data_IF_677670653513
#
_entry.id   IF_677670653513
#
_cell.length_a   1.000
_cell.length_b   1.000
_cell.length_c   1.000
_cell.angle_alpha   90.00
_cell.angle_beta   90.00
_cell.angle_gamma   90.00
#
_symmetry.space_group_name_H-M   'P 1'
#
loop_
_entity.id
_entity.type
_entity.pdbx_description
1 polymer ?
#
# COMPACT_ATOMS: atom_id res chain seq x y z
N UNK A 1 -5.11 -13.25 15.53
CA UNK A 1 -3.85 -13.86 14.49
C UNK A 1 -2.23 -13.03 14.87
N UNK A 2 -1.25 -13.84 14.33
CA UNK A 2 -0.21 -13.22 14.91
C UNK A 2 0.61 -12.97 13.70
N UNK A 3 1.00 -11.79 13.12
CA UNK A 3 1.84 -10.79 12.31
C UNK A 3 3.15 -10.06 12.94
N UNK A 4 3.32 -10.35 14.43
CA UNK A 4 5.01 -9.97 15.15
C UNK A 4 6.03 -10.26 14.20
N UNK A 5 6.52 -9.26 13.73
CA UNK A 5 8.04 -9.25 12.84
C UNK A 5 7.75 -9.31 11.41
N UNK A 6 6.15 -9.67 10.88
CA UNK A 6 6.17 -9.42 9.43
C UNK A 6 6.24 -8.29 8.51
N UNK A 7 6.89 -8.01 7.37
CA UNK A 7 6.89 -7.21 6.48
C UNK A 7 5.62 -7.08 5.72
N UNK A 8 5.22 -5.40 5.51
CA UNK A 8 4.66 -5.29 4.93
C UNK A 8 4.55 -4.33 3.51
N UNK A 9 5.11 -5.02 2.75
CA UNK A 9 5.64 -4.70 1.29
C UNK A 9 4.78 -4.57 0.13
N UNK A 10 3.52 -5.37 0.23
CA UNK A 10 2.86 -5.73 -1.09
C UNK A 10 2.04 -6.66 -0.24
N UNK A 11 0.15 -6.74 -0.80
CA UNK A 11 -0.84 -7.24 -0.51
C UNK A 11 -0.99 -8.61 -0.51
N UNK A 12 -0.08 -9.00 -2.03
CA UNK A 12 0.67 -10.48 -2.56
C UNK A 12 1.09 -11.04 -1.21
N UNK A 13 1.87 -10.80 -0.73
CA UNK A 13 2.36 -11.31 0.66
C UNK A 13 1.23 -11.75 1.59
N UNK A 14 0.01 -11.87 2.06
CA UNK A 14 -0.82 -11.61 2.94
C UNK A 14 -2.37 -12.99 2.07
N UNK A 15 -2.50 -13.21 3.22
CA UNK A 15 -3.90 -14.33 2.74
C UNK A 15 -5.04 -13.25 2.70
N UNK A 16 -6.50 -13.32 2.39
CA UNK A 16 -7.59 -12.45 2.93
C UNK A 16 -7.89 -12.61 4.26
N UNK A 17 -7.92 -13.73 4.92
CA UNK A 17 -8.08 -13.46 6.54
C UNK A 17 -7.22 -12.95 7.34
N UNK A 18 -5.72 -12.68 6.74
CA UNK A 18 -4.65 -11.40 7.65
C UNK A 18 -4.96 -10.52 6.95
N UNK A 19 -5.61 -9.72 5.49
CA UNK A 19 -5.91 -8.86 5.08
C UNK A 19 -7.26 -8.46 6.24
N UNK A 20 -8.09 -9.11 6.07
CA UNK A 20 -9.13 -8.68 6.99
C UNK A 20 -9.09 -8.72 8.46
N UNK A 21 -8.17 -8.97 9.13
CA UNK A 21 -7.53 -9.28 10.18
C UNK A 21 -6.98 -7.96 10.60
N UNK A 22 -6.41 -7.29 9.84
CA UNK A 22 -5.69 -5.59 9.66
C UNK A 22 -7.04 -4.65 9.22
N UNK A 23 -7.81 -4.84 8.44
CA UNK A 23 -8.72 -3.84 8.61
C UNK A 23 -9.67 -3.79 9.73
N UNK A 24 -9.94 -5.03 10.11
CA UNK A 24 -10.77 -4.84 11.85
C UNK A 24 -9.96 -4.20 12.67
N UNK A 25 -8.84 -4.55 13.05
CA UNK A 25 -7.14 -3.93 13.36
C UNK A 25 -7.56 -2.23 13.35
N UNK A 26 -7.51 -2.03 12.13
CA UNK A 26 -7.45 -0.43 11.79
C UNK A 26 -8.79 0.15 12.04
N UNK A 27 -10.21 -0.66 11.63
CA UNK A 27 -11.04 -0.03 12.83
C UNK A 27 -10.92 0.29 13.79
N UNK A 28 -10.78 -0.67 14.78
CA UNK A 28 -10.65 -0.79 16.51
C UNK A 28 -9.52 0.13 16.79
N UNK A 29 -8.49 0.81 15.79
CA UNK A 29 -7.70 1.52 16.69
C UNK A 29 -8.00 2.85 15.99
N UNK A 30 -8.83 3.13 14.91
CA UNK A 30 -9.43 4.60 14.58
C UNK A 30 -10.07 4.65 15.20
N UNK A 31 -11.24 3.77 15.77
CA UNK A 31 -12.50 4.34 16.95
C UNK A 31 -11.88 4.68 18.47
N UNK A 32 -10.82 3.69 18.55
CA UNK A 32 -10.12 4.22 19.75
C UNK A 32 -9.79 5.79 19.78
N UNK A 33 -9.09 6.09 18.67
CA UNK A 33 -8.59 7.17 18.25
C UNK A 33 -9.25 8.49 18.46
N UNK A 34 -10.61 8.06 17.42
CA UNK A 34 -11.72 9.23 17.39
C UNK A 34 -12.70 9.40 19.12
N UNK A 35 -12.31 8.39 19.74
CA UNK A 35 -12.93 8.41 21.42
C UNK A 35 -12.15 8.96 22.16
N UNK A 36 -10.73 9.12 22.01
CA UNK A 36 -9.83 10.04 22.61
C UNK A 36 -9.32 8.70 23.62
N UNK A 37 -9.37 7.29 22.88
CA UNK A 37 -9.17 5.87 24.13
C UNK A 37 -7.55 5.74 24.35
N UNK A 38 -6.65 6.39 24.52
CA UNK A 38 -4.96 5.94 25.00
C UNK A 38 -4.81 4.56 24.63
N UNK A 39 -4.08 4.04 23.62
CA UNK A 39 -3.67 3.08 22.65
C UNK A 39 -2.12 2.68 22.75
N UNK A 40 -1.32 2.81 23.46
CA UNK A 40 0.18 3.18 23.23
C UNK A 40 0.94 1.48 23.79
N UNK A 41 0.40 0.92 22.41
CA UNK A 41 0.49 -0.57 22.53
C UNK A 41 2.15 -0.26 22.14
N UNK A 42 2.96 0.29 21.53
CA UNK A 42 4.11 0.14 21.05
C UNK A 42 4.75 1.31 21.60
N UNK A 43 4.55 1.39 23.18
CA UNK A 43 5.38 2.55 24.21
C UNK A 43 6.94 2.01 24.33
N UNK A 44 7.85 2.85 23.88
CA UNK A 44 9.33 3.08 24.58
C UNK A 44 9.87 2.44 22.61
N UNK A 45 9.39 1.91 21.70
CA UNK A 45 9.50 2.11 20.41
C UNK A 45 9.92 2.49 19.41
N UNK A 46 11.10 2.80 18.34
CA UNK A 46 11.40 3.60 17.47
C UNK A 46 10.99 3.70 16.36
N UNK A 47 10.29 4.56 15.07
CA UNK A 47 10.52 3.73 13.99
C UNK A 47 11.78 5.15 13.43
N UNK A 48 11.78 4.21 11.84
CA UNK A 48 12.77 5.20 10.96
C UNK A 48 11.97 5.16 9.48
N UNK A 49 11.35 6.50 9.31
CA UNK A 49 10.50 6.76 8.23
C UNK A 49 11.67 7.39 6.88
N UNK A 50 12.02 6.39 5.78
CA UNK A 50 13.05 6.96 4.82
C UNK A 50 11.76 7.64 3.31
N UNK A 51 12.17 8.41 3.10
CA UNK A 51 11.57 8.88 1.67
C UNK A 51 12.87 9.20 0.80
N UNK A 52 12.27 8.83 -0.21
CA UNK A 52 13.01 9.25 -1.26
C UNK A 52 12.50 9.96 -2.30
N UNK A 53 10.89 9.52 -2.27
CA UNK A 53 9.91 10.43 -2.81
C UNK A 53 9.52 11.21 -1.55
N UNK A 54 8.79 12.64 -2.05
CA UNK A 54 8.25 13.73 -0.97
C UNK A 54 6.87 13.13 -0.57
N UNK A 55 6.42 13.45 0.13
CA UNK A 55 4.61 13.27 0.42
C UNK A 55 4.66 13.99 1.90
N UNK A 56 3.42 14.45 2.03
CA UNK A 56 2.67 14.88 3.30
C UNK A 56 1.83 14.01 3.88
N UNK A 57 1.59 13.55 2.82
CA UNK A 57 -0.05 12.21 4.17
C UNK A 57 0.08 11.37 4.47
N UNK A 58 1.31 10.48 3.57
CA UNK A 58 1.84 9.61 3.95
C UNK A 58 3.07 9.62 5.16
N UNK A 59 3.76 10.71 4.97
CA UNK A 59 4.57 11.28 6.55
C UNK A 59 3.77 11.18 7.30
N UNK A 60 2.95 12.57 7.46
CA UNK A 60 1.87 12.52 8.49
C UNK A 60 0.97 11.60 9.40
N UNK A 61 0.24 10.34 8.51
CA UNK A 61 0.11 9.27 8.66
C UNK A 61 0.80 8.69 9.43
N UNK A 62 2.34 8.24 9.51
CA UNK A 62 2.89 7.30 9.94
C UNK A 62 3.40 7.98 11.24
N UNK A 63 3.54 9.31 11.28
CA UNK A 63 4.45 10.21 12.35
C UNK A 63 3.07 10.29 13.58
N UNK A 64 2.22 10.81 13.22
CA UNK A 64 0.97 10.34 14.27
C UNK A 64 0.76 9.22 14.50
N UNK A 65 0.60 8.15 13.74
CA UNK A 65 0.10 6.78 14.30
C UNK A 65 1.33 5.88 15.23
N UNK A 66 2.57 6.72 14.81
CA UNK A 66 3.59 6.28 15.80
C UNK A 66 2.92 6.55 17.44
N UNK A 67 2.99 8.19 17.18
CA UNK A 67 2.96 9.01 18.05
C UNK A 67 1.43 8.17 19.25
N UNK A 68 0.63 8.20 18.68
CA UNK A 68 -0.54 7.42 19.22
C UNK A 68 -0.65 6.41 19.59
N UNK A 69 0.61 5.56 19.23
CA UNK A 69 0.54 3.83 19.73
C UNK A 69 2.39 4.00 20.73
N UNK A 70 2.48 5.30 21.32
CA UNK A 70 3.83 5.53 22.11
C UNK A 70 4.81 5.68 21.62
N UNK A 71 5.22 5.39 20.12
CA UNK A 71 6.44 5.48 19.34
C UNK A 71 7.42 6.78 19.37
N UNK A 72 8.58 6.71 19.39
CA UNK A 72 9.11 7.59 18.76
C UNK A 72 9.60 7.43 17.38
N UNK A 73 9.70 8.36 16.69
CA UNK A 73 9.82 9.05 14.66
C UNK A 73 11.41 9.61 14.59
N UNK A 74 12.03 8.60 13.53
CA UNK A 74 13.09 9.88 13.08
C UNK A 74 12.82 9.89 11.98
N UNK A 75 12.75 10.97 10.88
CA UNK A 75 12.52 10.80 9.33
C UNK A 75 14.07 11.01 8.53
N UNK A 76 13.70 10.27 7.68
CA UNK A 76 14.84 10.45 6.91
C UNK A 76 15.13 10.78 5.47
N UNK A 77 15.02 12.15 4.83
CA UNK A 77 14.78 12.76 3.61
C UNK A 77 15.70 12.51 2.63
N UNK A 78 15.60 12.59 1.65
CA UNK A 78 16.41 12.43 0.44
C UNK A 78 17.83 13.06 0.42
N UNK A 79 17.59 14.74 1.15
CA UNK A 79 18.96 15.07 1.05
C UNK A 79 19.74 15.09 2.00
N UNK A 80 19.23 14.77 3.56
CA UNK A 80 20.10 14.30 4.42
C UNK A 80 20.27 12.35 4.66
N UNK A 81 20.17 11.89 3.66
CA UNK A 81 20.59 10.56 3.69
C UNK A 81 21.89 9.95 2.40
N UNK A 82 22.52 9.24 2.96
CA UNK A 82 23.63 8.67 2.49
C UNK A 82 22.68 7.34 1.33
N UNK A 83 21.77 6.57 1.98
CA UNK A 83 20.69 5.63 0.98
C UNK A 83 20.78 5.77 0.00
N UNK A 84 21.69 4.46 -0.63
CA UNK A 84 21.43 4.64 -2.49
C UNK A 84 22.40 5.44 -3.14
N UNK A 85 23.06 6.30 -2.32
CA UNK A 85 24.47 6.85 -2.50
C UNK A 85 25.83 6.39 -2.49
N UNK A 86 26.20 6.73 -1.19
CA UNK A 86 27.91 6.14 -0.24
C UNK A 86 27.09 4.90 0.31
N UNK A 87 26.06 4.60 0.60
CA UNK A 87 25.84 3.23 1.44
C UNK A 87 25.00 2.20 0.42
N UNK A 88 24.87 0.87 0.96
CA UNK A 88 24.11 0.20 0.12
C UNK A 88 23.17 -0.08 1.05
N UNK A 89 21.91 -0.33 -0.13
CA UNK A 89 20.54 -0.90 0.69
C UNK A 89 20.65 -2.00 1.86
N UNK A 90 21.38 -2.85 1.46
CA UNK A 90 21.88 -3.89 2.52
C UNK A 90 22.55 -2.75 3.89
N UNK A 91 23.34 -2.77 3.17
CA UNK A 91 23.91 -2.01 4.50
C UNK A 91 23.23 -0.67 5.57
N UNK A 92 22.86 -0.25 4.63
CA UNK A 92 21.40 0.95 5.25
C UNK A 92 20.50 0.16 6.04
N UNK A 93 19.94 -0.90 5.61
CA UNK A 93 18.83 -2.18 7.12
C UNK A 93 19.83 -2.69 7.45
N UNK A 94 20.36 -3.21 7.52
CA UNK A 94 21.30 -3.41 9.06
C UNK A 94 22.04 -2.48 9.83
N UNK A 95 22.45 -1.58 9.75
CA UNK A 95 22.36 -0.23 9.91
C UNK A 95 21.28 0.05 11.36
N UNK A 96 20.20 0.55 10.35
CA UNK A 96 19.07 1.05 10.74
C UNK A 96 18.36 -0.28 11.65
N UNK A 97 18.33 -1.44 11.58
CA UNK A 97 17.48 -2.41 12.36
C UNK A 97 18.41 -2.94 13.63
N UNK A 98 19.77 -1.98 13.85
CA UNK A 98 20.26 -2.02 15.03
C UNK A 98 19.85 -1.10 15.80
N UNK A 99 18.99 0.18 15.26
CA UNK A 99 19.21 1.42 15.91
C UNK A 99 17.74 1.46 16.22
N UNK A 100 16.60 0.74 15.27
CA UNK A 100 15.33 1.05 15.53
C UNK A 100 14.40 -0.14 15.51
N UNK A 101 13.21 -0.09 16.04
CA UNK A 101 12.10 -1.49 15.94
C UNK A 101 11.48 -1.32 15.00
N UNK A 102 11.12 -1.09 13.61
CA UNK A 102 10.44 -0.64 12.51
C UNK A 102 11.46 0.23 11.72
N UNK A 103 11.04 -0.14 10.35
CA UNK A 103 11.41 0.85 8.86
C UNK A 103 9.91 1.32 8.06
N UNK A 104 9.79 2.41 7.53
CA UNK A 104 9.07 2.57 6.81
C UNK A 104 9.75 3.04 5.39
N UNK A 105 9.66 2.57 4.50
CA UNK A 105 10.17 3.20 3.24
C UNK A 105 8.87 3.58 2.26
N UNK A 106 9.22 4.72 1.91
CA UNK A 106 8.53 5.32 0.17
C UNK A 106 9.85 6.07 -0.23
N UNK A 107 9.42 5.29 -2.17
CA UNK A 107 10.37 5.57 -3.19
C UNK A 107 10.44 5.01 -3.77
N UNK A 108 11.06 4.87 -4.64
CA UNK A 108 10.93 4.38 -6.52
C UNK A 108 10.61 2.95 -6.73
N UNK A 109 11.74 1.98 -6.73
CA UNK A 109 11.33 0.58 -6.82
C UNK A 109 11.29 0.04 -5.94
N UNK A 110 10.46 -1.70 -6.45
CA UNK A 110 9.89 -2.37 -5.63
C UNK A 110 11.24 -3.20 -5.09
N UNK A 111 12.09 -3.32 -5.86
CA UNK A 111 13.44 -4.19 -5.19
C UNK A 111 13.90 -3.70 -4.04
N UNK A 112 13.90 -2.49 -3.77
CA UNK A 112 14.86 -1.58 -2.65
C UNK A 112 13.82 -1.80 -1.89
N UNK A 113 12.55 -1.22 -1.58
CA UNK A 113 11.61 -2.18 0.09
C UNK A 113 11.81 -3.47 -0.15
N UNK A 114 12.06 -4.83 -0.93
CA UNK A 114 12.23 -5.48 -0.94
C UNK A 114 13.81 -6.07 -0.02
N UNK A 115 14.59 -5.46 -0.68
CA UNK A 115 16.21 -5.50 -0.66
C UNK A 115 16.00 -4.98 1.08
N UNK A 116 15.90 -3.65 1.50
CA UNK A 116 15.59 -3.33 2.87
C UNK A 116 14.93 -4.64 3.69
N UNK A 117 13.68 -5.20 3.44
CA UNK A 117 13.46 -6.37 4.33
C UNK A 117 14.16 -7.50 4.23
N UNK A 118 14.67 -7.98 2.86
CA UNK A 118 15.94 -8.81 3.06
C UNK A 118 17.13 -9.09 4.35
N UNK A 119 17.36 -7.56 4.33
CA UNK A 119 18.92 -7.59 5.07
C UNK A 119 18.52 -7.00 6.91
N UNK A 120 17.33 -6.36 6.46
CA UNK A 120 16.66 -6.04 7.73
C UNK A 120 16.37 -6.96 9.24
N UNK A 121 16.92 -6.72 10.35
CA UNK A 121 16.45 -7.58 11.50
C UNK A 121 14.89 -7.34 12.09
N UNK A 122 14.39 -6.01 11.75
CA UNK A 122 13.37 -5.73 11.94
C UNK A 122 11.98 -5.67 11.27
N UNK A 123 10.80 -5.49 11.22
CA UNK A 123 9.80 -5.09 10.17
C UNK A 123 10.06 -4.14 9.30
N UNK A 124 10.11 -4.26 8.29
CA UNK A 124 9.84 -3.18 6.96
C UNK A 124 8.24 -2.91 6.74
N UNK A 125 7.77 -1.80 6.58
CA UNK A 125 6.56 -1.08 5.40
C UNK A 125 6.93 -0.53 4.46
N UNK A 126 6.20 -0.92 3.77
CA UNK A 126 6.21 -0.23 1.83
C UNK A 126 4.90 1.06 2.46
N UNK A 127 5.44 1.88 2.53
CA UNK A 127 4.80 3.17 2.28
C UNK A 127 4.36 4.24 0.83
N UNK A 128 4.89 3.41 -0.19
CA UNK A 128 4.87 3.42 -1.53
C UNK A 128 5.83 3.17 -2.11
N UNK A 129 6.02 2.65 -3.55
CA UNK A 129 6.64 2.03 -4.26
C UNK A 129 6.42 2.36 -5.71
N UNK A 130 7.32 2.51 -7.08
CA UNK A 130 6.22 2.09 -8.33
C UNK A 130 5.25 1.03 -9.01
N UNK A 131 5.32 0.19 -7.89
CA UNK A 131 4.79 -1.20 -8.03
C UNK A 131 3.76 -1.08 -7.43
N UNK A 132 3.88 -0.91 -5.90
CA UNK A 132 3.20 -1.14 -5.04
C UNK A 132 2.37 -0.17 -3.80
N UNK A 133 1.71 -0.16 -3.36
CA UNK A 133 0.99 0.93 -2.09
C UNK A 133 0.00 0.50 -1.15
N UNK A 134 0.40 -0.77 -0.89
CA UNK A 134 -0.41 -1.62 0.02
C UNK A 134 -1.13 -0.80 1.40
N UNK A 135 -0.76 0.02 1.83
CA UNK A 135 -0.90 0.86 2.85
C UNK A 135 -2.22 1.65 2.49
N UNK A 136 -2.44 2.48 1.43
CA UNK A 136 -3.38 2.85 0.58
C UNK A 136 -4.35 2.21 0.96
N UNK A 137 -4.24 0.60 0.22
CA UNK A 137 -5.47 0.17 -0.27
C UNK A 137 -6.52 -0.66 1.17
N UNK A 138 -5.28 -0.67 2.15
CA UNK A 138 -6.15 -1.08 3.84
C UNK A 138 -7.32 0.01 3.66
N UNK A 139 -7.05 1.66 3.63
CA UNK A 139 -7.35 3.03 3.87
C UNK A 139 -8.33 2.68 2.73
N UNK A 140 -8.29 3.14 1.78
CA UNK A 140 -9.57 2.63 0.92
C UNK A 140 -10.40 0.98 0.78
N UNK A 141 -10.05 0.33 1.38
CA UNK A 141 -11.41 -0.78 1.32
C UNK A 141 -11.40 -1.02 3.02
N UNK A 142 -10.83 -0.32 4.14
CA UNK A 142 -11.69 0.17 5.37
C UNK A 142 -13.08 1.51 4.92
N UNK A 143 -12.66 2.43 4.02
CA UNK A 143 -13.54 3.02 3.64
C UNK A 143 -14.67 2.81 3.18
N UNK A 144 -14.33 1.89 1.97
CA UNK A 144 -15.76 0.83 1.38
C UNK A 144 -16.41 -0.17 2.43
N UNK A 145 -15.63 -1.06 3.31
CA UNK A 145 -16.30 -1.51 4.38
C UNK A 145 -17.16 -0.71 5.10
N UNK A 146 -16.79 0.68 5.76
CA UNK A 146 -17.50 1.27 6.20
C UNK A 146 -18.94 2.12 5.77
N UNK A 147 -18.86 2.31 4.39
CA UNK A 147 -20.07 2.57 3.83
C UNK A 147 -21.13 1.42 3.38
N UNK A 148 -20.38 0.25 2.54
CA UNK A 148 -21.28 -0.93 2.30
C UNK A 148 -21.30 -1.60 3.16
N UNK A 149 -21.10 -2.02 4.26
CA UNK A 149 -20.89 -2.75 5.36
C UNK A 149 -19.85 -4.50 5.06
N UNK A 150 -19.52 -4.28 3.64
CA UNK A 150 -18.57 -5.29 3.15
C UNK A 150 -17.54 -4.81 1.94
N UNK A 151 -16.93 -5.53 1.80
CA UNK A 151 -16.28 -5.70 0.29
C UNK A 151 -16.31 -6.73 -0.80
N UNK A 152 -16.60 -7.93 -0.35
CA UNK A 152 -16.80 -9.13 -1.69
C UNK A 152 -18.22 -8.65 -2.17
N UNK A 153 -18.02 -8.75 -3.45
CA UNK A 153 -19.04 -8.84 -4.86
C UNK A 153 -19.09 -7.24 -4.92
N UNK A 154 -18.26 -6.06 -4.42
CA UNK A 154 -18.17 -4.94 -4.15
C UNK A 154 -18.08 -4.24 -6.23
N UNK A 155 -18.69 -4.09 -6.72
CA UNK A 155 -18.30 -3.59 -7.94
C UNK A 155 -17.08 -2.38 -8.24
N UNK A 156 -15.72 -2.29 -8.43
CA UNK A 156 -14.93 -1.56 -8.13
C UNK A 156 -14.95 -1.38 -9.27
N UNK A 157 -14.38 -0.04 -10.25
CA UNK A 157 -13.74 0.68 -11.56
C UNK A 157 -12.50 1.05 -10.55
N UNK A 158 -11.30 1.31 -11.31
CA UNK A 158 -10.25 2.25 -11.14
C UNK A 158 -10.25 2.88 -12.83
N UNK A 159 -10.58 4.06 -13.04
CA UNK A 159 -10.37 4.76 -14.01
C UNK A 159 -8.67 5.52 -14.25
N UNK A 160 -8.13 5.11 -15.36
CA UNK A 160 -6.39 6.25 -15.03
C UNK A 160 -5.86 5.39 -15.06
N UNK A 161 -4.47 5.55 -14.88
CA UNK A 161 -3.20 5.09 -15.48
C UNK A 161 -3.07 3.84 -14.43
N UNK A 162 -3.82 2.58 -15.09
CA UNK A 162 -3.45 1.19 -14.11
C UNK A 162 -1.71 0.59 -14.15
N UNK A 163 -0.70 0.97 -14.71
CA UNK A 163 0.31 0.23 -14.88
C UNK A 163 1.00 0.40 -13.60
N UNK A 164 0.32 1.42 -12.57
CA UNK A 164 1.57 1.70 -11.44
C UNK A 164 0.86 1.23 -10.07
N UNK A 165 1.59 1.57 -8.87
CA UNK A 165 1.79 1.27 -7.78
C UNK A 165 -0.25 1.17 -7.21
N UNK A 166 -1.05 2.49 -7.94
CA UNK A 166 -2.55 2.30 -7.49
C UNK A 166 -2.95 1.29 -8.01
N UNK A 167 -3.19 1.01 -9.55
CA UNK A 167 -4.30 -0.05 -10.30
C UNK A 167 -3.66 -1.12 -9.91
N UNK A 168 -2.11 -1.55 -9.70
CA UNK A 168 -1.47 -2.76 -9.66
C UNK A 168 -2.13 -3.16 -8.68
N UNK A 169 -1.87 -2.63 -6.79
CA UNK A 169 -2.59 -2.19 -5.66
C UNK A 169 -3.82 -3.19 -5.36
N UNK A 170 -4.45 -2.00 -6.06
CA UNK A 170 -6.17 -2.48 -6.17
C UNK A 170 -7.10 -3.21 -6.64
N UNK A 171 -6.12 -3.81 -8.05
CA UNK A 171 -6.44 -4.88 -8.33
C UNK A 171 -5.77 -6.16 -7.67
N UNK A 172 -4.81 -6.14 -6.93
CA UNK A 172 -4.23 -7.42 -6.15
C UNK A 172 -5.11 -7.21 -5.02
N UNK A 173 -5.40 -6.18 -4.38
CA UNK A 173 -6.61 -5.86 -2.92
C UNK A 173 -7.99 -7.04 -3.73
N UNK A 174 -8.34 -6.36 -4.64
CA UNK A 174 -9.88 -6.99 -5.15
C UNK A 174 -9.55 -8.34 -5.23
N UNK A 175 -9.06 -8.73 -6.31
CA UNK A 175 -8.52 -10.19 -5.63
C UNK A 175 -8.77 -10.81 -5.08
N UNK A 176 -7.70 -10.60 -3.59
CA UNK A 176 -7.85 -11.02 -2.55
C UNK A 176 -9.14 -10.85 -1.75
N UNK A 177 -9.85 -9.90 -2.19
CA UNK A 177 -10.95 -9.51 -0.59
C UNK A 177 -12.46 -9.72 -1.65
N UNK A 178 -12.37 -10.05 -2.71
CA UNK A 178 -13.62 -10.82 -3.55
C UNK A 178 -14.13 -9.76 -4.14
N UNK A 179 -13.16 -8.36 -4.20
CA UNK A 179 -14.39 -7.51 -5.43
C UNK A 179 -13.87 -8.12 -6.97
N UNK A 180 -15.08 -7.41 -7.61
CA UNK A 180 -15.17 -7.37 -8.88
C UNK A 180 -14.45 -6.02 -9.49
N UNK A 181 -13.53 -6.08 -9.79
CA UNK A 181 -12.36 -5.16 -10.23
C UNK A 181 -12.39 -4.95 -11.72
N UNK A 182 -12.51 -3.55 -12.00
CA UNK A 182 -12.54 -3.17 -13.51
C UNK A 182 -10.84 -2.32 -13.50
N UNK A 183 -10.31 -2.37 -14.48
CA UNK A 183 -9.05 -1.31 -14.99
C UNK A 183 -9.71 -0.64 -16.21
N UNK A 184 -10.42 0.48 -16.27
CA UNK A 184 -10.78 1.16 -17.41
C UNK A 184 -10.18 2.28 -18.08
N UNK A 185 -9.45 1.84 -19.06
CA UNK A 185 -7.80 2.64 -19.49
C UNK A 185 -7.77 2.55 -20.83
N UNK A 186 -6.89 2.87 -21.47
CA UNK A 186 -6.49 2.73 -22.87
C UNK A 186 -5.69 1.73 -23.14
N UNK A 187 -5.48 0.52 -23.98
CA UNK A 187 -4.72 -0.86 -23.31
C UNK A 187 -3.15 -0.35 -22.74
N UNK A 188 -2.48 0.79 -24.07
CA UNK A 188 -1.67 1.19 -23.04
C UNK A 188 -1.17 1.39 -21.54
N UNK A 189 -2.15 1.39 -20.82
CA UNK A 189 -2.16 2.20 -19.51
C UNK A 189 -2.50 0.86 -18.63
N UNK A 190 -2.81 0.15 -19.13
CA UNK A 190 -3.35 -1.42 -18.54
C UNK A 190 -2.05 -1.85 -17.54
N UNK A 191 -2.74 -2.55 -16.68
CA UNK A 191 -1.55 -3.13 -15.60
C UNK A 191 -0.46 -4.44 -16.36
N UNK A 192 0.05 -4.97 -16.13
CA UNK A 192 1.54 -5.87 -16.03
C UNK A 192 0.65 -7.04 -16.59
N UNK A 193 0.74 -8.07 -17.65
CA UNK A 193 -0.34 -8.95 -18.03
C UNK A 193 -0.17 -10.28 -17.15
N UNK A 194 1.28 -10.41 -16.89
CA UNK A 194 1.60 -11.83 -15.38
C UNK A 194 1.04 -11.30 -14.20
N UNK A 195 0.89 -9.94 -13.65
CA UNK A 195 0.10 -9.32 -12.48
C UNK A 195 -1.30 -9.47 -12.80
N UNK A 196 -1.42 -9.32 -13.75
CA UNK A 196 -3.63 -9.91 -14.21
C UNK A 196 -3.35 -11.34 -14.08
N UNK A 197 -3.02 -12.22 -14.70
CA UNK A 197 -3.07 -13.76 -14.84
C UNK A 197 -2.97 -13.70 -13.13
N UNK A 198 -2.11 -13.81 -12.74
CA UNK A 198 -2.24 -13.85 -11.38
C UNK A 198 -3.15 -13.56 -10.66
N UNK A 199 -3.45 -12.17 -10.28
CA UNK A 199 -5.16 -11.87 -9.90
C UNK A 199 -6.16 -12.65 -10.66
N UNK A 200 -6.41 -13.01 -11.70
CA UNK A 200 -7.71 -14.01 -11.95
C UNK A 200 -7.20 -15.12 -11.37
N UNK A 201 -5.75 -15.78 -11.12
CA UNK A 201 -6.14 -17.14 -10.78
C UNK A 201 -6.42 -16.79 -9.00
N UNK A 202 -6.03 -15.86 -8.37
CA UNK A 202 -6.20 -16.03 -6.89
C UNK A 202 -8.03 -15.42 -6.70
N UNK A 203 -8.45 -15.10 -8.09
CA UNK A 203 -10.02 -14.49 -8.03
C UNK A 203 -10.72 -15.53 -8.17
N UNK A 204 -10.14 -16.80 -8.57
CA UNK A 204 -10.90 -18.22 -8.36
C UNK A 204 -11.22 -18.60 -7.63
N UNK A 205 -10.32 -18.38 -6.34
CA UNK A 205 -11.49 -18.71 -5.21
C UNK A 205 -11.48 -18.02 -4.50
N UNK A 206 -11.35 -16.65 -4.34
CA UNK A 206 -12.63 -15.84 -3.68
C UNK A 206 -13.54 -15.33 -4.21
N UNK A 207 -13.60 -15.86 -5.50
CA UNK A 207 -14.93 -15.32 -6.58
C UNK A 207 -15.27 -14.02 -6.92
N UNK A 208 -14.03 -13.39 -7.21
CA UNK A 208 -13.44 -12.04 -7.62
C UNK A 208 -13.34 -12.01 -9.03
N UNK A 209 -14.01 -10.76 -9.97
CA UNK A 209 -13.46 -10.82 -11.10
C UNK A 209 -12.77 -9.65 -11.41
N UNK A 210 -11.72 -10.17 -12.81
CA UNK A 210 -10.71 -8.87 -12.76
C UNK A 210 -10.81 -8.82 -14.20
N UNK A 211 -10.89 -7.59 -14.70
CA UNK A 211 -11.53 -7.05 -15.76
C UNK A 211 -10.47 -5.81 -16.59
N UNK A 212 -10.09 -5.65 -17.64
CA UNK A 212 -9.39 -4.66 -18.47
C UNK A 212 -10.47 -4.21 -19.65
N UNK A 213 -10.99 -2.91 -19.72
CA UNK A 213 -11.55 -1.99 -20.31
C UNK A 213 -11.27 -0.90 -21.00
N UNK A 214 -10.79 -0.64 -22.09
CA UNK A 214 -11.04 0.79 -22.93
C UNK A 214 -12.59 1.12 -22.80
N UNK A 215 -13.66 0.51 -22.80
CA UNK A 215 -14.80 1.35 -22.88
C UNK A 215 -15.08 2.12 -21.55
N UNK A 216 -15.28 3.31 -21.30
CA UNK A 216 -15.66 4.17 -20.74
C UNK A 216 -16.72 3.52 -20.14
N UNK A 217 -18.20 3.13 -20.99
CA UNK A 217 -19.30 2.96 -20.31
C UNK A 217 -19.43 1.28 -19.29
N UNK A 218 -17.95 0.69 -19.52
CA UNK A 218 -17.74 -0.02 -18.01
C UNK A 218 -17.89 0.24 -16.71
N UNK A 219 -17.96 1.52 -16.22
CA UNK A 219 -18.18 2.23 -15.03
C UNK A 219 -19.89 2.21 -14.93
N UNK A 220 -20.60 1.67 -15.51
CA UNK A 220 -21.62 1.30 -15.79
C UNK A 220 -22.24 0.44 -14.48
N UNK A 221 -23.04 0.69 -13.51
CA UNK A 221 -23.32 -0.04 -12.07
C UNK A 221 -21.73 -0.44 -11.43
N UNK A 222 -21.10 0.48 -11.38
CA UNK A 222 -19.87 0.43 -10.54
C UNK A 222 -20.69 1.19 -9.00
N UNK A 223 -20.26 0.62 -8.01
CA UNK A 223 -20.49 0.68 -6.40
C UNK A 223 -19.13 1.62 -6.45
N UNK A 224 -18.13 1.47 -6.58
CA UNK A 224 -17.09 2.23 -6.23
C UNK A 224 -16.14 2.69 -7.47
N UNK A 225 -15.62 4.16 -7.82
CA UNK A 225 -15.44 4.53 -8.83
C UNK A 225 -14.21 5.58 -8.29
N UNK A 226 -12.67 4.79 -8.82
CA UNK A 226 -11.42 5.11 -7.94
C UNK A 226 -10.76 6.06 -9.67
N UNK A 227 -9.89 7.19 -8.90
CA UNK A 227 -8.97 7.95 -9.71
C UNK A 227 -7.90 8.30 -9.03
N UNK A 228 -6.54 8.46 -9.41
CA UNK A 228 -5.31 8.94 -9.11
C UNK A 228 -5.00 9.80 -10.23
N UNK A 229 -3.91 10.34 -9.79
CA UNK A 229 -3.45 11.17 -10.89
C UNK A 229 -2.97 10.73 -12.07
N UNK A 230 -3.64 11.47 -13.32
CA UNK A 230 -3.21 10.72 -14.89
C UNK A 230 -2.28 10.67 -15.14
N UNK A 231 -0.90 11.59 -14.68
CA UNK A 231 0.24 11.47 -15.06
C UNK A 231 0.86 10.78 -13.90
N UNK A 232 1.69 10.10 -13.95
CA UNK A 232 2.39 9.03 -12.87
C UNK A 232 3.88 10.12 -12.55
N UNK A 233 4.17 10.19 -10.69
CA UNK A 233 4.94 11.11 -10.66
C UNK A 233 6.79 10.50 -11.33
N UNK A 234 7.19 11.91 -12.06
CA UNK A 234 8.66 11.55 -12.93
C UNK A 234 8.03 11.01 -14.37
N UNK A 235 6.84 11.21 -14.66
CA UNK A 235 6.38 11.00 -16.17
C UNK A 235 6.69 12.37 -16.98
N UNK A 236 6.67 12.57 -18.25
CA UNK A 236 6.48 13.62 -18.49
C UNK A 236 4.75 14.17 -19.09
N UNK A 237 4.41 15.21 -18.77
CA UNK A 237 3.05 15.53 -19.22
C UNK A 237 2.75 15.08 -20.50
N UNK A 238 2.91 15.48 -21.53
CA UNK A 238 3.19 14.77 -22.75
C UNK A 238 2.70 13.47 -23.28
N UNK A 239 3.01 12.74 -22.35
CA UNK A 239 2.49 10.93 -22.36
C UNK A 239 1.32 10.84 -22.31
N UNK A 240 0.39 12.36 -21.50
CA UNK A 240 -1.27 11.47 -21.85
C UNK A 240 -1.93 12.27 -22.80
N UNK A 241 -1.09 12.91 -23.96
CA UNK A 241 -1.58 14.20 -24.63
C UNK A 241 -1.42 13.10 -26.14
#
# INVERSE_FOLDING_TARGET
MNLKGRDFLKLLDFTPEEIEYLLDLSAELKDKKKNGIPHKMCEGKNIALIFEKTSTRTRCSFEVAAYDLGMGVTYLDPSGSQIGKKESIADTARVLSRIYDGIEYRGFGQEIVEELAKYSSVPVWNGLTNEFHPTQILADFLTIKEHFGRLKGINFVYMGDARYNMGNSLMVGAALMGLNFTACAPKKYFPDNALVEKCREIAKTTGATITLSEDVSSVRGADVICTDVWVSMGEPLEVWE
#
